data_IF_801034868126
#
_entry.id   IF_801034868126
#
_cell.length_a   1.000
_cell.length_b   1.000
_cell.length_c   1.000
_cell.angle_alpha   90.00
_cell.angle_beta   90.00
_cell.angle_gamma   90.00
#
_symmetry.space_group_name_H-M   'P 1'
#
loop_
_entity.id
_entity.type
_entity.pdbx_description
1 polymer ?
#
# COMPACT_ATOMS: atom_id res chain seq x y z
N UNK A 1 -50.86 19.52 -12.02
CA UNK A 1 -50.10 19.28 -11.09
C UNK A 1 -49.68 17.25 -10.48
N UNK A 2 -49.12 16.57 -11.93
CA UNK A 2 -48.66 15.46 -11.90
C UNK A 2 -47.37 14.76 -10.86
N UNK A 3 -47.83 14.27 -10.22
CA UNK A 3 -46.84 13.79 -8.77
C UNK A 3 -46.44 13.11 -9.20
N UNK A 4 -44.64 12.97 -9.36
CA UNK A 4 -43.48 11.75 -9.40
C UNK A 4 -44.18 10.46 -9.20
N UNK A 5 -44.04 9.71 -9.22
CA UNK A 5 -44.79 8.15 -8.41
C UNK A 5 -43.01 7.33 -7.97
N UNK A 6 -43.28 7.14 -6.59
CA UNK A 6 -42.16 6.82 -5.16
C UNK A 6 -41.51 5.54 -6.26
N UNK A 7 -41.98 4.98 -7.15
CA UNK A 7 -41.38 3.55 -7.47
C UNK A 7 -39.98 4.08 -8.63
N UNK A 8 -39.92 5.15 -9.27
CA UNK A 8 -38.74 5.55 -9.83
C UNK A 8 -37.81 6.01 -8.98
N UNK A 9 -38.18 6.63 -8.20
CA UNK A 9 -37.07 6.85 -7.12
C UNK A 9 -36.09 5.73 -6.20
N UNK A 10 -36.82 4.32 -6.04
CA UNK A 10 -36.26 3.62 -5.56
C UNK A 10 -34.81 2.60 -6.95
N UNK A 11 -35.61 3.20 -7.96
CA UNK A 11 -34.58 2.55 -9.00
C UNK A 11 -32.80 3.27 -8.74
N UNK A 12 -33.07 4.52 -8.28
CA UNK A 12 -31.62 5.43 -8.55
C UNK A 12 -30.69 5.15 -7.17
N UNK A 13 -31.45 4.17 -6.09
CA UNK A 13 -30.63 3.78 -5.17
C UNK A 13 -30.02 2.18 -5.05
N UNK A 14 -30.43 1.55 -6.53
CA UNK A 14 -29.58 -0.11 -6.12
C UNK A 14 -28.58 0.25 -6.94
N UNK A 15 -27.68 -0.94 -6.24
CA UNK A 15 -26.21 -0.44 -6.70
C UNK A 15 -26.01 -2.03 -7.61
N UNK A 16 -25.61 -1.13 -8.87
CA UNK A 16 -25.36 -1.69 -10.21
C UNK A 16 -24.59 -1.15 -11.40
N UNK A 17 -23.24 -1.15 -11.31
CA UNK A 17 -22.85 -0.39 -12.53
C UNK A 17 -22.99 1.10 -13.09
N UNK A 18 -22.47 1.70 -12.06
CA UNK A 18 -22.38 3.46 -12.24
C UNK A 18 -21.64 3.95 -13.14
N UNK A 19 -20.76 3.09 -14.49
CA UNK A 19 -20.05 3.69 -15.18
C UNK A 19 -20.73 3.30 -16.71
N UNK A 20 -21.64 2.72 -16.70
CA UNK A 20 -22.18 2.99 -18.10
C UNK A 20 -23.53 3.80 -18.40
N UNK A 21 -24.00 4.52 -17.39
CA UNK A 21 -24.61 5.69 -17.75
C UNK A 21 -24.78 7.14 -17.85
N UNK A 22 -23.07 7.29 -17.85
CA UNK A 22 -22.61 8.56 -18.20
C UNK A 22 -22.31 8.57 -19.84
N UNK A 23 -21.72 7.67 -20.41
CA UNK A 23 -21.23 7.48 -21.68
C UNK A 23 -22.39 8.11 -22.79
N UNK A 24 -23.80 7.73 -22.13
CA UNK A 24 -25.43 7.86 -22.66
C UNK A 24 -25.26 9.04 -23.03
N UNK A 25 -25.19 10.17 -21.64
CA UNK A 25 -25.69 11.46 -21.70
C UNK A 25 -25.26 12.59 -22.20
N UNK A 26 -24.13 12.26 -22.71
CA UNK A 26 -22.84 13.09 -23.43
C UNK A 26 -23.28 12.72 -25.09
N UNK A 27 -23.36 11.67 -25.54
CA UNK A 27 -24.11 11.29 -26.66
C UNK A 27 -25.02 11.41 -27.61
N UNK A 28 -26.69 11.17 -26.27
CA UNK A 28 -27.31 11.39 -26.63
C UNK A 28 -27.54 13.32 -26.84
N UNK A 29 -26.96 13.99 -26.10
CA UNK A 29 -27.03 15.85 -25.82
C UNK A 29 -26.09 15.71 -27.14
N UNK A 30 -24.90 15.08 -27.97
CA UNK A 30 -24.70 15.40 -28.95
C UNK A 30 -25.73 15.27 -30.32
N UNK A 31 -26.36 13.93 -30.14
CA UNK A 31 -26.93 13.75 -31.04
C UNK A 31 -28.41 14.96 -31.09
N UNK A 32 -29.39 14.30 -30.37
CA UNK A 32 -30.28 16.23 -30.54
C UNK A 32 -29.47 17.20 -30.41
N UNK A 33 -28.32 17.67 -30.07
CA UNK A 33 -28.17 18.96 -30.81
C UNK A 33 -27.44 19.02 -32.41
N UNK A 34 -27.24 17.70 -33.01
CA UNK A 34 -26.76 17.72 -34.51
C UNK A 34 -27.89 17.60 -35.46
N UNK A 35 -29.14 16.89 -34.59
CA UNK A 35 -30.51 16.87 -35.12
C UNK A 35 -31.03 18.69 -35.10
N UNK A 36 -30.69 19.64 -34.39
CA UNK A 36 -31.00 20.64 -34.10
C UNK A 36 -30.21 21.82 -35.12
N UNK A 37 -29.62 21.51 -35.17
CA UNK A 37 -28.24 21.94 -36.06
C UNK A 37 -28.51 21.77 -37.79
N UNK A 38 -29.33 20.58 -38.08
CA UNK A 38 -29.54 20.25 -38.92
C UNK A 38 -30.88 20.94 -39.68
N UNK A 39 -31.46 20.85 -38.50
CA UNK A 39 -32.55 21.58 -38.35
C UNK A 39 -32.91 23.09 -38.63
N UNK A 40 -32.42 23.25 -38.23
CA UNK A 40 -31.60 24.95 -38.21
C UNK A 40 -30.92 25.59 -39.90
N UNK A 41 -30.15 24.68 -40.36
CA UNK A 41 -29.64 24.67 -41.71
C UNK A 41 -30.39 24.29 -42.93
N UNK A 42 -31.68 23.96 -42.28
CA UNK A 42 -32.67 23.34 -43.50
C UNK A 42 -33.68 24.63 -43.41
N UNK A 43 -34.00 25.75 -42.53
CA UNK A 43 -34.57 27.00 -43.00
C UNK A 43 -33.70 28.32 -42.32
N UNK A 44 -32.18 28.46 -42.83
CA UNK A 44 -31.80 29.69 -42.59
C UNK A 44 -31.30 30.33 -43.63
N UNK A 45 -32.20 31.95 -43.33
CA UNK A 45 -31.53 32.79 -44.80
C UNK A 45 -29.87 32.81 -44.90
N UNK A 46 -29.63 33.18 -46.02
CA UNK A 46 -28.05 33.01 -46.40
C UNK A 46 -27.51 34.15 -45.85
N UNK A 47 -28.04 35.44 -45.17
CA UNK A 47 -27.25 36.59 -44.65
C UNK A 47 -26.89 36.85 -43.14
N UNK A 48 -26.76 35.88 -42.63
CA UNK A 48 -26.29 35.88 -41.19
C UNK A 48 -25.32 34.75 -40.92
N UNK A 49 -23.70 34.72 -41.26
CA UNK A 49 -22.97 33.43 -40.88
C UNK A 49 -22.27 33.53 -39.80
N UNK A 50 -22.71 34.74 -38.50
CA UNK A 50 -22.45 34.46 -37.68
C UNK A 50 -22.85 33.73 -36.46
N UNK A 51 -23.61 32.90 -36.47
CA UNK A 51 -23.79 31.87 -35.23
C UNK A 51 -23.23 30.28 -35.76
N UNK A 52 -23.12 30.49 -36.88
CA UNK A 52 -22.14 29.08 -37.01
C UNK A 52 -21.01 29.27 -36.43
N UNK A 53 -20.17 30.26 -36.57
CA UNK A 53 -19.01 30.60 -35.68
C UNK A 53 -18.76 30.12 -34.26
N UNK A 54 -19.91 30.44 -33.92
CA UNK A 54 -19.69 30.74 -31.97
C UNK A 54 -20.41 29.06 -31.80
N UNK A 55 -21.25 28.26 -32.48
CA UNK A 55 -21.37 26.85 -32.53
C UNK A 55 -20.83 26.04 -32.84
N UNK A 56 -19.78 26.23 -33.32
CA UNK A 56 -18.61 25.46 -33.86
C UNK A 56 -17.88 25.67 -32.64
N UNK A 57 -17.53 26.93 -32.09
CA UNK A 57 -16.65 26.95 -30.99
C UNK A 57 -17.29 26.08 -29.67
N UNK A 58 -18.81 26.61 -29.59
CA UNK A 58 -19.55 25.34 -28.63
C UNK A 58 -19.61 23.92 -28.68
N UNK A 59 -19.14 23.32 -29.80
CA UNK A 59 -18.70 22.35 -30.22
C UNK A 59 -17.65 21.67 -30.06
N UNK A 60 -16.55 22.48 -30.27
CA UNK A 60 -15.01 22.51 -29.82
C UNK A 60 -14.68 22.62 -28.43
N UNK A 61 -15.49 23.66 -27.91
CA UNK A 61 -15.42 23.12 -25.78
C UNK A 61 -16.28 21.76 -25.92
N UNK A 62 -17.05 21.47 -26.11
CA UNK A 62 -17.49 19.76 -25.78
C UNK A 62 -16.72 18.87 -26.02
N UNK A 63 -16.30 19.09 -27.64
CA UNK A 63 -15.51 17.86 -27.56
C UNK A 63 -13.62 18.15 -26.52
N UNK A 64 -13.33 18.70 -26.23
CA UNK A 64 -12.39 19.45 -25.47
C UNK A 64 -12.62 18.51 -24.08
N UNK A 65 -14.07 19.28 -23.47
CA UNK A 65 -14.32 18.57 -22.33
C UNK A 65 -13.99 17.03 -21.85
N UNK A 66 -15.50 16.41 -23.72
CA UNK A 66 -15.01 15.32 -23.30
C UNK A 66 -13.70 14.43 -23.92
N UNK A 67 -13.10 14.82 -24.41
CA UNK A 67 -11.46 14.55 -24.59
C UNK A 67 -10.96 14.68 -23.13
N UNK A 68 -11.09 15.79 -22.37
CA UNK A 68 -10.32 15.59 -21.18
C UNK A 68 -10.83 14.29 -20.37
N UNK A 69 -11.91 14.13 -20.41
CA UNK A 69 -13.09 12.97 -19.69
C UNK A 69 -12.58 11.55 -19.98
N UNK A 70 -12.01 11.61 -21.38
CA UNK A 70 -11.73 10.16 -21.89
C UNK A 70 -10.25 10.33 -21.21
N UNK A 71 -9.48 11.51 -20.86
CA UNK A 71 -8.13 11.09 -20.93
C UNK A 71 -8.26 10.65 -19.27
N UNK A 72 -8.82 11.60 -18.53
CA UNK A 72 -9.04 10.83 -16.93
C UNK A 72 -9.40 9.39 -16.94
N UNK A 73 -10.31 9.02 -18.06
CA UNK A 73 -10.71 7.85 -17.56
C UNK A 73 -9.48 6.77 -17.85
N UNK A 74 -8.94 7.48 -19.19
CA UNK A 74 -7.48 6.68 -19.41
C UNK A 74 -6.50 6.34 -18.37
N UNK A 75 -6.22 7.77 -17.61
CA UNK A 75 -5.17 7.86 -16.33
C UNK A 75 -5.37 6.88 -15.45
N UNK A 76 -7.00 6.78 -15.29
CA UNK A 76 -7.86 5.96 -13.97
C UNK A 76 -7.04 4.63 -14.30
N UNK A 77 -7.52 4.04 -15.68
CA UNK A 77 -7.12 2.56 -16.21
C UNK A 77 -5.68 2.27 -16.14
N UNK A 78 -5.17 3.17 -16.68
CA UNK A 78 -3.07 3.06 -16.72
C UNK A 78 -2.80 2.92 -14.87
N UNK A 79 -3.72 3.72 -13.97
CA UNK A 79 -3.29 3.44 -12.25
C UNK A 79 -3.79 2.20 -12.01
N UNK A 80 -5.36 1.96 -12.11
CA UNK A 80 -5.49 0.46 -11.87
C UNK A 80 -4.51 -1.18 -12.42
N UNK A 81 -4.07 -0.62 -13.41
CA UNK A 81 -3.35 -1.80 -14.39
C UNK A 81 -1.69 -1.76 -13.36
N UNK A 82 -1.23 -0.70 -13.04
CA UNK A 82 -0.01 -0.43 -12.12
C UNK A 82 -0.43 -0.83 -11.09
N UNK A 83 -1.21 -0.60 -10.35
CA UNK A 83 -1.75 -1.31 -9.25
C UNK A 83 -1.61 -2.90 -9.11
N UNK A 84 -2.47 -3.32 -10.24
CA UNK A 84 -3.09 -5.00 -10.41
C UNK A 84 -1.53 -5.44 -10.71
N UNK A 85 -1.05 -5.08 -11.39
CA UNK A 85 0.82 -5.27 -11.80
C UNK A 85 1.84 -5.60 -10.29
N UNK A 86 1.08 -4.36 -9.26
CA UNK A 86 1.83 -4.11 -7.79
C UNK A 86 1.34 -5.19 -7.29
N UNK A 87 0.41 -5.82 -7.11
CA UNK A 87 -0.66 -7.14 -6.56
C UNK A 87 0.08 -8.28 -6.56
N UNK A 88 0.16 -8.07 -7.88
CA UNK A 88 1.14 -9.49 -8.96
C UNK A 88 2.99 -9.89 -8.00
N UNK A 89 3.65 -8.85 -8.14
CA UNK A 89 4.68 -8.68 -7.42
C UNK A 89 4.52 -8.72 -6.02
N UNK A 90 3.42 -8.48 -5.35
CA UNK A 90 3.00 -8.63 -3.67
C UNK A 90 2.92 -10.16 -3.68
N UNK A 91 2.45 -10.70 -4.51
CA UNK A 91 1.59 -12.03 -4.24
C UNK A 91 2.78 -13.24 -4.73
N UNK A 92 4.16 -12.61 -5.30
CA UNK A 92 5.53 -13.64 -5.28
C UNK A 92 6.03 -13.70 -3.44
N UNK A 93 5.42 -12.72 -2.76
CA UNK A 93 5.74 -12.58 -1.40
C UNK A 93 5.17 -13.04 -0.67
N UNK A 94 3.94 -13.64 -1.15
CA UNK A 94 3.27 -14.82 -0.07
C UNK A 94 3.97 -16.16 0.41
N UNK A 95 4.46 -16.59 1.26
CA UNK A 95 4.87 -17.46 2.46
C UNK A 95 6.61 -17.47 2.20
N UNK A 96 6.99 -16.05 1.69
CA UNK A 96 8.43 -15.35 2.06
C UNK A 96 8.64 -14.91 3.50
N UNK A 97 9.47 -15.27 4.04
CA UNK A 97 10.25 -14.22 5.37
C UNK A 97 10.92 -12.79 4.73
N UNK A 98 10.12 -11.40 5.53
CA UNK A 98 10.64 -10.58 5.57
C UNK A 98 10.97 -10.05 6.57
N UNK A 99 12.12 -8.57 6.58
CA UNK A 99 12.18 -7.28 7.83
C UNK A 99 11.44 -6.56 7.31
N UNK A 100 10.81 -5.54 8.48
CA UNK A 100 9.82 -5.41 8.46
C UNK A 100 10.63 -4.10 9.83
N UNK A 101 10.02 -2.85 9.91
CA UNK A 101 10.25 -1.97 11.10
C UNK A 101 9.56 -2.65 12.24
N UNK A 102 9.94 -2.96 13.17
CA UNK A 102 9.83 -3.56 14.68
C UNK A 102 10.65 -4.26 15.27
N UNK A 103 10.37 -4.27 16.63
CA UNK A 103 11.52 -4.53 17.82
C UNK A 103 10.94 -6.21 18.00
N UNK A 104 10.51 -6.77 18.10
CA UNK A 104 9.82 -8.50 18.22
C UNK A 104 10.37 -9.62 18.43
N UNK A 105 10.82 -10.39 18.83
CA UNK A 105 11.08 -11.85 18.93
C UNK A 105 11.04 -12.45 19.15
N UNK A 106 10.17 -14.04 18.93
CA UNK A 106 9.53 -14.95 19.09
C UNK A 106 10.28 -16.05 19.44
N UNK A 107 10.19 -16.20 20.87
CA UNK A 107 10.83 -17.69 20.99
C UNK A 107 10.11 -18.78 21.54
N UNK A 108 10.16 -20.02 20.97
CA UNK A 108 9.45 -21.02 21.24
C UNK A 108 10.50 -22.00 21.28
N UNK A 109 9.67 -23.20 22.23
CA UNK A 109 11.07 -24.62 22.42
C UNK A 109 9.86 -25.62 21.82
N UNK A 110 11.09 -26.30 21.08
CA UNK A 110 9.97 -27.70 19.92
C UNK A 110 10.00 -28.80 21.19
N UNK A 111 9.63 -30.15 20.97
CA UNK A 111 9.28 -31.04 21.58
C UNK A 111 10.52 -31.38 22.44
N UNK A 112 11.51 -31.57 22.34
CA UNK A 112 12.84 -31.27 23.20
C UNK A 112 13.46 -30.50 24.14
N UNK A 113 12.58 -29.34 23.99
CA UNK A 113 12.85 -28.25 25.04
C UNK A 113 13.98 -27.23 24.27
N UNK A 114 14.93 -27.74 22.92
CA UNK A 114 15.21 -26.67 22.26
C UNK A 114 15.06 -25.15 22.20
N UNK A 115 15.06 -24.14 22.23
CA UNK A 115 14.72 -23.22 21.93
C UNK A 115 15.39 -22.85 20.47
N UNK A 116 14.02 -21.96 19.38
CA UNK A 116 14.22 -21.74 18.16
C UNK A 116 13.23 -20.18 18.61
N UNK A 117 13.91 -19.20 17.98
CA UNK A 117 13.72 -17.59 17.90
C UNK A 117 13.88 -17.41 16.48
N UNK A 118 12.71 -16.17 16.40
CA UNK A 118 12.43 -15.34 15.03
C UNK A 118 13.88 -14.87 15.05
N UNK A 119 14.38 -14.74 13.58
CA UNK A 119 15.41 -13.25 13.27
C UNK A 119 14.50 -12.14 13.85
N UNK A 120 15.71 -11.03 14.06
CA UNK A 120 15.74 -9.62 13.90
C UNK A 120 16.58 -9.40 13.44
N UNK A 121 16.81 -7.66 12.69
CA UNK A 121 17.51 -6.82 12.51
C UNK A 121 17.92 -5.55 12.55
N UNK A 122 18.73 -5.12 11.98
CA UNK A 122 19.06 -3.73 12.21
C UNK A 122 18.65 -2.43 10.56
N UNK A 123 18.71 -1.44 10.62
CA UNK A 123 18.48 -0.92 9.67
C UNK A 123 19.69 0.22 9.60
N UNK A 124 20.95 0.40 9.21
CA UNK A 124 21.67 1.72 9.60
C UNK A 124 22.05 2.09 8.74
N UNK A 125 22.11 3.66 8.62
CA UNK A 125 22.55 4.88 7.34
C UNK A 125 23.61 4.97 7.51
N UNK A 126 25.05 4.10 8.37
CA UNK A 126 26.12 4.11 8.24
C UNK A 126 26.39 2.91 8.74
N UNK A 127 28.07 2.05 8.65
CA UNK A 127 28.54 1.42 9.60
C UNK A 127 28.54 1.88 11.07
N UNK A 128 28.30 0.79 11.57
CA UNK A 128 29.09 0.87 13.16
C UNK A 128 29.78 -0.25 13.80
N UNK A 129 30.73 0.45 14.34
CA UNK A 129 32.04 -0.16 15.24
C UNK A 129 31.43 -1.06 15.94
N UNK A 130 30.04 -0.87 16.86
CA UNK A 130 30.16 -1.31 17.95
C UNK A 130 28.22 -2.05 17.98
N UNK A 131 27.73 -3.03 17.59
CA UNK A 131 26.44 -3.17 18.18
C UNK A 131 26.51 -3.82 19.31
N UNK A 132 25.26 -3.57 20.00
CA UNK A 132 24.77 -3.91 21.04
C UNK A 132 23.25 -5.00 20.90
N UNK A 133 23.18 -5.50 20.91
CA UNK A 133 21.58 -6.17 21.91
C UNK A 133 21.19 -6.60 22.80
N UNK A 134 20.48 -6.03 23.28
CA UNK A 134 19.32 -6.06 24.73
C UNK A 134 17.88 -6.87 24.37
N UNK A 135 17.92 -8.02 24.87
CA UNK A 135 16.46 -8.82 24.88
C UNK A 135 15.59 -8.63 26.32
N UNK A 136 14.83 -7.74 26.06
CA UNK A 136 13.74 -7.70 26.93
C UNK A 136 12.50 -8.59 26.96
N UNK A 137 12.35 -8.78 28.42
CA UNK A 137 10.74 -9.57 28.86
C UNK A 137 9.60 -9.15 28.36
N UNK A 138 8.63 -9.82 29.05
CA UNK A 138 7.65 -8.40 28.63
C UNK A 138 7.02 -7.86 29.98
N UNK A 139 7.80 -8.34 31.26
CA UNK A 139 7.65 -7.42 32.64
C UNK A 139 9.05 -6.21 32.25
N UNK A 140 10.02 -6.35 31.63
CA UNK A 140 10.33 -5.22 31.56
C UNK A 140 12.20 -5.95 31.94
N UNK A 141 12.05 -7.02 32.01
CA UNK A 141 13.79 -7.53 32.74
C UNK A 141 14.67 -7.67 31.52
N UNK A 142 15.73 -7.51 31.53
CA UNK A 142 16.74 -8.08 30.73
C UNK A 142 16.88 -9.38 30.73
N UNK A 143 16.89 -9.78 29.86
CA UNK A 143 16.87 -11.51 29.91
C UNK A 143 17.75 -11.74 29.19
N UNK A 144 19.07 -10.99 28.39
CA UNK A 144 20.10 -11.14 27.67
C UNK A 144 20.80 -9.71 27.08
N UNK A 145 21.73 -9.41 27.29
CA UNK A 145 22.77 -8.23 26.47
C UNK A 145 24.49 -8.74 26.11
N UNK A 146 24.14 -9.14 24.81
CA UNK A 146 25.52 -9.09 24.14
C UNK A 146 25.79 -8.32 23.17
N UNK A 147 26.85 -8.48 23.25
CA UNK A 147 27.94 -7.62 21.63
C UNK A 147 27.40 -8.24 20.46
N UNK A 148 27.42 -7.66 19.75
CA UNK A 148 27.23 -8.53 17.70
C UNK A 148 28.83 -7.86 16.88
N UNK A 149 29.11 -7.32 18.05
CA UNK A 149 30.20 -6.44 17.17
C UNK A 149 30.21 -5.23 16.09
N UNK A 150 31.22 -5.34 15.11
CA UNK A 150 31.08 -4.39 14.04
C UNK A 150 29.63 -4.73 12.99
N UNK A 151 29.23 -3.94 12.36
CA UNK A 151 28.47 -4.05 11.56
C UNK A 151 27.90 -3.22 10.30
N UNK A 152 27.88 -3.46 9.33
CA UNK A 152 27.64 -2.30 7.91
C UNK A 152 27.15 -1.94 7.95
N UNK A 153 26.66 -0.80 6.77
CA UNK A 153 25.51 0.16 7.02
C UNK A 153 24.60 -0.76 6.07
N UNK A 154 23.15 -0.22 5.41
CA UNK A 154 22.17 -1.31 5.26
C UNK A 154 21.62 -1.93 6.34
N UNK A 155 20.69 -2.85 5.57
CA UNK A 155 19.65 -3.84 6.28
C UNK A 155 20.79 -5.41 6.65
N UNK A 156 20.39 -5.57 8.26
CA UNK A 156 21.95 -6.38 8.80
C UNK A 156 20.56 -7.24 9.73
N UNK A 157 20.67 -8.70 9.78
CA UNK A 157 19.88 -9.65 10.00
C UNK A 157 20.48 -10.54 11.29
N UNK A 158 19.91 -10.96 12.29
CA UNK A 158 20.77 -11.56 13.55
C UNK A 158 19.12 -12.52 14.12
N UNK A 159 19.94 -13.78 14.57
CA UNK A 159 19.44 -14.45 15.21
C UNK A 159 19.88 -14.51 17.13
N UNK A 160 18.70 -15.00 17.98
CA UNK A 160 19.19 -14.40 19.12
C UNK A 160 18.95 -16.51 19.63
N UNK A 161 19.87 -16.85 20.06
CA UNK A 161 19.90 -18.85 20.38
C UNK A 161 18.90 -18.91 21.16
N UNK A 162 18.01 -17.98 22.20
CA UNK A 162 17.00 -18.13 23.19
C UNK A 162 17.92 -18.62 24.49
N UNK A 163 18.93 -18.01 25.07
CA UNK A 163 19.60 -17.92 26.29
C UNK A 163 19.28 -16.86 26.89
N UNK A 164 19.47 -17.21 28.01
CA UNK A 164 19.75 -15.95 29.18
C UNK A 164 21.08 -15.49 29.17
N UNK A 165 21.49 -14.95 30.43
CA UNK A 165 23.27 -14.36 30.74
C UNK A 165 23.29 -15.76 31.28
N UNK A 166 22.43 -16.74 32.45
CA UNK A 166 22.80 -17.94 32.96
C UNK A 166 23.55 -18.93 31.45
N UNK A 167 22.89 -18.69 30.64
CA UNK A 167 23.04 -19.93 29.50
C UNK A 167 22.12 -20.86 29.33
N UNK A 168 21.08 -20.58 30.26
CA UNK A 168 19.68 -21.01 30.21
C UNK A 168 18.75 -20.86 29.20
N UNK A 169 18.22 -21.84 28.97
CA UNK A 169 17.55 -21.18 27.61
C UNK A 169 15.26 -20.74 28.81
N UNK A 170 15.22 -19.34 28.13
CA UNK A 170 14.49 -18.48 28.29
C UNK A 170 13.17 -19.49 27.68
N UNK A 171 12.16 -18.52 28.79
CA UNK A 171 10.52 -19.36 28.40
C UNK A 171 9.71 -18.65 27.31
N UNK A 172 9.11 -19.71 26.21
CA UNK A 172 8.76 -19.41 25.29
C UNK A 172 7.61 -18.31 25.41
N UNK A 173 7.79 -17.28 24.21
CA UNK A 173 6.88 -16.18 24.76
C UNK A 173 7.61 -15.07 23.35
N UNK A 174 7.08 -14.05 23.49
CA UNK A 174 7.22 -12.62 22.98
C UNK A 174 8.34 -11.95 23.80
N UNK A 175 9.32 -11.65 23.08
CA UNK A 175 10.53 -10.51 23.68
C UNK A 175 10.74 -8.98 23.11
N UNK A 176 11.12 -8.63 23.59
CA UNK A 176 11.57 -6.94 22.64
C UNK A 176 13.19 -6.97 22.71
N UNK A 177 13.57 -6.68 21.44
CA UNK A 177 15.03 -6.50 20.71
C UNK A 177 15.28 -5.22 20.97
N UNK A 178 16.09 -4.57 22.31
CA UNK A 178 16.54 -3.17 21.73
C UNK A 178 18.04 -3.44 21.48
N UNK A 179 18.09 -2.25 20.48
CA UNK A 179 19.64 -2.18 19.72
C UNK A 179 20.37 -1.08 19.89
N UNK A 180 21.53 -0.90 20.21
CA UNK A 180 22.57 0.30 20.38
C UNK A 180 23.59 0.20 19.35
N UNK A 181 23.74 0.91 18.77
CA UNK A 181 24.69 0.77 17.47
C UNK A 181 25.44 2.41 17.80
N UNK A 182 26.84 1.98 18.10
CA UNK A 182 28.12 2.90 18.11
C UNK A 182 29.34 3.42 17.35
N UNK A 183 29.72 4.40 16.52
CA UNK A 183 30.90 4.19 15.58
C UNK A 183 31.80 3.90 16.37
N UNK A 184 32.91 4.88 15.87
CA UNK A 184 34.34 4.35 16.45
C UNK A 184 34.69 5.17 17.42
N UNK A 185 33.86 6.43 17.94
CA UNK A 185 34.05 7.74 18.60
C UNK A 185 33.17 7.24 19.70
N UNK A 186 32.45 6.15 19.58
CA UNK A 186 31.42 6.07 20.78
C UNK A 186 30.03 6.63 20.79
N UNK A 187 29.65 7.30 19.75
CA UNK A 187 28.55 8.21 19.65
C UNK A 187 27.43 7.01 19.12
N UNK A 188 26.19 7.27 19.96
CA UNK A 188 25.18 6.28 19.62
C UNK A 188 24.63 6.93 17.53
N UNK A 189 24.38 5.83 17.07
CA UNK A 189 23.88 5.88 15.98
C UNK A 189 22.35 5.57 15.85
N UNK A 190 21.76 6.99 14.79
CA UNK A 190 20.11 6.61 14.65
C UNK A 190 20.17 5.05 13.30
N UNK A 191 19.42 4.35 14.42
CA UNK A 191 19.24 2.86 13.39
C UNK A 191 17.07 2.73 13.61
N UNK A 192 16.92 2.12 12.49
CA UNK A 192 15.65 1.25 12.61
C UNK A 192 15.90 0.09 12.97
N UNK A 193 15.33 -0.37 14.21
CA UNK A 193 15.28 -2.36 14.67
C UNK A 193 14.31 -2.65 13.63
N UNK A 194 13.91 -3.66 12.79
CA UNK A 194 13.46 -4.86 12.17
C UNK A 194 12.98 -6.04 13.25
N UNK A 195 12.12 -6.62 12.62
CA UNK A 195 11.22 -7.72 13.24
C UNK A 195 11.14 -9.00 11.79
N UNK A 196 11.46 -9.92 12.35
CA UNK A 196 11.34 -11.14 10.92
C UNK A 196 9.07 -11.29 11.44
N UNK A 197 8.97 -11.48 9.63
CA UNK A 197 8.12 -11.92 9.56
C UNK A 197 7.45 -12.56 8.25
N UNK A 198 6.62 -13.73 8.29
CA UNK A 198 5.90 -14.64 6.83
C UNK A 198 4.89 -14.26 6.71
N UNK A 199 5.01 -13.51 5.24
CA UNK A 199 3.99 -13.04 4.19
C UNK A 199 2.83 -13.90 4.50
N UNK A 200 1.46 -13.62 5.03
CA UNK A 200 0.46 -15.07 5.20
C UNK A 200 -0.49 -14.24 3.77
N UNK A 201 -0.52 -13.29 3.30
CA UNK A 201 -1.80 -12.69 2.56
C UNK A 201 -1.45 -11.59 1.93
N UNK A 202 -1.66 -11.31 0.81
CA UNK A 202 -1.41 -10.20 -0.01
C UNK A 202 -3.21 -9.16 -0.30
N UNK A 203 -3.51 -8.12 -0.15
CA UNK A 203 -5.01 -7.26 0.23
C UNK A 203 -4.35 -6.36 -0.85
N UNK A 204 -4.82 -6.80 -2.52
CA UNK A 204 -4.61 -5.64 -3.23
C UNK A 204 -5.55 -4.20 -3.04
N UNK A 205 -4.73 -2.96 -3.46
CA UNK A 205 -6.00 -1.64 -3.84
C UNK A 205 -7.15 -1.64 -4.04
N UNK A 206 -7.94 -1.44 -3.32
CA UNK A 206 -9.15 -1.21 -3.66
C UNK A 206 -9.82 0.00 -4.08
N UNK A 207 -8.58 0.69 -4.57
CA UNK A 207 -8.80 2.33 -4.79
C UNK A 207 -8.76 3.23 -3.70
N UNK A 208 -8.62 2.67 -2.53
CA UNK A 208 -8.70 3.77 -1.42
C UNK A 208 -7.23 3.45 -0.49
N UNK A 209 -6.53 2.80 -1.25
CA UNK A 209 -5.11 2.35 0.03
C UNK A 209 -3.96 2.38 -0.87
N UNK A 210 -2.75 1.76 0.18
CA UNK A 210 -1.86 1.18 -0.81
C UNK A 210 -1.96 -0.79 -0.91
N UNK A 211 -1.15 -1.40 -1.39
CA UNK A 211 -0.96 -3.13 -1.29
C UNK A 211 -0.64 -3.21 -0.08
N UNK A 212 -1.29 -4.18 0.83
CA UNK A 212 -1.15 -4.72 2.19
C UNK A 212 -0.53 -6.25 2.44
N UNK A 213 0.69 -6.38 2.89
CA UNK A 213 0.65 -7.73 3.48
C UNK A 213 0.57 -7.98 4.86
N UNK A 214 -0.45 -8.56 4.65
CA UNK A 214 -0.87 -9.83 6.31
C UNK A 214 0.17 -10.27 6.68
N UNK A 215 0.71 -9.98 7.54
CA UNK A 215 1.85 -10.54 8.45
C UNK A 215 1.52 -11.76 9.29
N UNK A 216 0.11 -11.74 9.39
CA UNK A 216 -0.36 -12.66 10.93
C UNK A 216 -0.64 -12.14 12.12
N UNK A 217 -1.32 -12.79 12.93
CA UNK A 217 -2.02 -11.95 14.30
C UNK A 217 -0.57 -11.37 14.84
N UNK A 218 0.15 -11.46 15.07
CA UNK A 218 1.47 -11.25 15.54
C UNK A 218 1.56 -9.96 15.09
N UNK A 219 1.84 -9.90 13.60
CA UNK A 219 2.38 -8.54 13.50
C UNK A 219 1.48 -7.76 12.59
N UNK A 220 0.01 -8.07 11.86
CA UNK A 220 -0.66 -7.36 11.41
C UNK A 220 -0.33 -7.10 10.05
N UNK A 221 -1.24 -5.94 9.61
CA UNK A 221 -0.61 -5.50 8.24
C UNK A 221 0.13 -4.54 7.92
N UNK A 222 0.89 -4.75 6.68
CA UNK A 222 2.06 -3.84 6.49
C UNK A 222 2.15 -3.39 5.49
N UNK A 223 2.61 -2.24 4.83
CA UNK A 223 2.62 -2.27 3.35
C UNK A 223 3.44 -2.13 2.77
N UNK A 224 3.33 -2.62 1.20
CA UNK A 224 4.92 -2.97 0.70
C UNK A 224 6.22 -2.20 0.63
N UNK A 225 6.18 -1.03 0.97
CA UNK A 225 6.89 -0.12 1.17
C UNK A 225 7.84 -0.10 2.42
N UNK A 226 6.90 -0.99 3.63
CA UNK A 226 7.72 -0.97 4.78
C UNK A 226 8.86 -1.91 4.71
N UNK A 227 8.80 -3.16 3.92
CA UNK A 227 9.37 -3.77 3.69
C UNK A 227 11.27 -3.63 3.30
N UNK A 228 11.66 -4.20 4.32
CA UNK A 228 13.28 -3.38 4.22
C UNK A 228 14.29 -4.78 3.32
N UNK A 229 14.12 -6.25 3.96
CA UNK A 229 14.61 -7.08 2.88
C UNK A 229 13.52 -8.32 2.98
N UNK A 230 13.97 -9.11 1.43
CA UNK A 230 12.95 -10.16 1.62
C UNK A 230 13.93 -11.53 1.88
N UNK A 231 13.47 -12.17 2.60
CA UNK A 231 14.96 -13.77 3.01
C UNK A 231 14.81 -14.89 1.87
#
# INVERSE_FOLDING_TARGET
MSTIDPATLSAINGGGSASQLKQSASDELRSSFLTLLITQLQNQDPLNPMENAEMTSQIAQINTVSGIEELNTTLQSITSQMDANQALQASGLIGQGVMVPGNKVMLEQDSEGKPYTTPFGIELAKPADQLTAVIVGQGGEVIRRYNLGAVEAGVQSFQWDGKNEQGEAAASGRYTVQLEAQDAEGETLDSTALNYAVVNSVTPNDGSGNIQLDLGAVYGQVQLNQIKQIL
#
